data_IF_876332630774
#
_entry.id   IF_876332630774
#
_cell.length_a   1.000
_cell.length_b   1.000
_cell.length_c   1.000
_cell.angle_alpha   90.00
_cell.angle_beta   90.00
_cell.angle_gamma   90.00
#
_symmetry.space_group_name_H-M   'P 1'
#
loop_
_entity.id
_entity.type
_entity.pdbx_description
1 polymer ?
#
# COMPACT_ATOMS: atom_id res chain seq x y z
N UNK A 1 -4.98 3.36 13.73
CA UNK A 1 -5.14 2.00 13.72
C UNK A 1 -5.43 0.83 14.91
N UNK A 2 -4.82 0.74 15.91
CA UNK A 2 -5.53 0.43 17.45
C UNK A 2 -6.32 1.11 18.12
N UNK A 3 -7.04 2.02 17.90
CA UNK A 3 -7.95 2.97 18.21
C UNK A 3 -9.57 2.57 17.60
N UNK A 4 -9.52 1.88 16.50
CA UNK A 4 -10.44 1.77 15.55
C UNK A 4 -10.77 -0.16 16.19
N UNK A 5 -9.67 -0.77 16.35
CA UNK A 5 -10.09 -2.05 16.81
C UNK A 5 -9.74 -2.54 18.20
N UNK A 6 -9.94 -1.51 18.85
CA UNK A 6 -10.10 -1.54 20.35
C UNK A 6 -12.17 -2.06 20.87
N UNK A 7 -12.45 -3.11 21.25
CA UNK A 7 -13.97 -3.46 21.32
C UNK A 7 -14.99 -2.58 22.17
N UNK A 8 -14.24 -1.65 22.36
CA UNK A 8 -15.51 -0.28 23.21
C UNK A 8 -15.42 0.48 22.17
N UNK A 9 -14.72 0.51 20.82
CA UNK A 9 -14.95 1.33 19.81
C UNK A 9 -16.01 0.83 18.83
N UNK A 10 -17.12 1.78 18.53
CA UNK A 10 -18.46 1.42 17.77
C UNK A 10 -17.76 0.59 16.20
N UNK A 11 -16.80 1.16 15.90
CA UNK A 11 -15.87 0.80 14.29
C UNK A 11 -15.30 -0.63 14.37
N UNK A 12 -15.09 -1.37 15.80
CA UNK A 12 -14.32 -2.30 15.92
C UNK A 12 -14.75 -3.52 15.31
N UNK A 13 -16.07 -3.82 15.07
CA UNK A 13 -16.30 -5.30 14.57
C UNK A 13 -16.40 -4.50 12.75
N UNK A 14 -16.20 -5.60 11.80
CA UNK A 14 -16.00 -5.61 10.22
C UNK A 14 -14.68 -5.21 10.39
N UNK A 15 -14.40 -5.02 8.78
CA UNK A 15 -13.41 -4.61 8.08
C UNK A 15 -12.99 -2.89 8.18
N UNK A 16 -11.78 -2.71 8.09
CA UNK A 16 -11.20 -1.25 7.69
C UNK A 16 -10.44 -1.69 6.16
N UNK A 17 -11.03 -0.69 5.00
CA UNK A 17 -10.51 -0.18 4.34
C UNK A 17 -9.67 0.73 4.10
N UNK A 18 -8.11 0.36 3.16
CA UNK A 18 -7.56 1.53 2.90
C UNK A 18 -7.20 1.54 1.76
N UNK A 19 -7.06 2.80 0.99
CA UNK A 19 -7.07 2.98 -0.58
C UNK A 19 -5.97 4.06 -0.35
N UNK A 20 -4.90 4.29 -1.55
CA UNK A 20 -3.84 5.49 -1.14
C UNK A 20 -3.27 5.98 -0.22
N UNK A 21 -2.96 4.72 1.06
CA UNK A 21 -2.43 5.60 1.93
C UNK A 21 -3.62 6.50 3.11
N UNK A 22 -4.77 6.04 2.98
CA UNK A 22 -5.47 6.51 3.58
C UNK A 22 -7.17 5.31 3.96
N UNK A 23 -7.65 5.84 5.33
CA UNK A 23 -8.62 4.83 5.63
C UNK A 23 -10.11 5.65 4.69
N UNK A 24 -10.59 4.33 3.96
CA UNK A 24 -11.83 4.83 3.03
C UNK A 24 -12.40 4.83 4.27
N UNK A 25 -13.10 3.30 4.87
CA UNK A 25 -13.96 2.89 5.70
C UNK A 25 -13.68 2.36 7.15
N UNK A 26 -14.36 1.94 8.16
CA UNK A 26 -13.90 1.42 8.98
C UNK A 26 -15.30 0.41 9.31
N UNK A 27 -15.63 -0.55 10.24
CA UNK A 27 -16.60 -1.57 10.00
C UNK A 27 -17.38 -2.28 9.47
N UNK A 28 -16.46 -2.45 8.37
CA UNK A 28 -17.33 -2.71 6.85
C UNK A 28 -17.23 -4.36 7.06
N UNK A 29 -18.53 -4.86 6.26
CA UNK A 29 -19.15 -6.00 6.35
C UNK A 29 -18.33 -6.51 5.19
N UNK A 30 -17.51 -7.79 5.14
CA UNK A 30 -17.22 -8.31 4.08
C UNK A 30 -17.68 -9.23 3.56
N UNK A 31 -17.87 -10.10 2.18
CA UNK A 31 -18.75 -11.13 1.71
C UNK A 31 -17.54 -12.14 2.84
N UNK A 32 -18.40 -13.66 3.11
CA UNK A 32 -17.62 -14.40 2.96
C UNK A 32 -17.43 -15.50 2.22
N UNK A 33 -16.21 -16.19 1.92
CA UNK A 33 -16.13 -17.49 1.37
C UNK A 33 -16.96 -18.70 1.88
N UNK A 34 -17.63 -19.33 0.60
CA UNK A 34 -18.80 -20.66 0.63
C UNK A 34 -17.58 -22.19 0.46
N UNK A 35 -16.22 -21.71 0.05
CA UNK A 35 -15.60 -22.53 -0.57
C UNK A 35 -15.31 -23.74 0.94
N UNK A 36 -15.53 -25.17 0.64
CA UNK A 36 -16.03 -26.31 1.31
C UNK A 36 -14.69 -26.73 1.43
N UNK A 37 -13.46 -26.40 0.87
CA UNK A 37 -11.93 -26.64 1.28
C UNK A 37 -11.42 -25.87 2.08
N UNK A 38 -12.07 -25.08 2.78
CA UNK A 38 -11.42 -24.25 4.10
C UNK A 38 -11.42 -24.79 5.12
N UNK A 39 -10.48 -24.62 6.07
CA UNK A 39 -10.27 -25.11 7.04
C UNK A 39 -11.61 -24.80 7.83
N UNK A 40 -11.80 -25.85 9.07
CA UNK A 40 -12.86 -25.89 10.33
C UNK A 40 -12.69 -24.87 11.15
N UNK A 41 -10.93 -25.09 11.35
CA UNK A 41 -10.52 -24.04 12.26
C UNK A 41 -10.61 -22.62 11.73
N UNK A 42 -11.05 -21.75 11.03
CA UNK A 42 -10.84 -20.56 10.24
C UNK A 42 -12.12 -19.55 10.92
N UNK A 43 -11.88 -18.72 12.02
CA UNK A 43 -12.67 -18.22 12.26
C UNK A 43 -13.82 -17.46 10.89
N UNK A 44 -14.08 -16.04 11.69
CA UNK A 44 -15.16 -15.71 10.59
C UNK A 44 -14.27 -13.97 10.06
N UNK A 45 -13.25 -13.70 10.49
CA UNK A 45 -12.37 -12.86 9.94
C UNK A 45 -12.06 -13.51 8.61
N UNK A 46 -11.17 -15.03 8.81
CA UNK A 46 -10.53 -15.54 7.58
C UNK A 46 -11.33 -15.61 6.62
N UNK A 47 -12.68 -16.06 6.71
CA UNK A 47 -13.51 -16.50 6.38
C UNK A 47 -13.93 -15.04 5.15
N UNK A 48 -13.95 -13.73 5.47
CA UNK A 48 -14.15 -12.89 5.31
C UNK A 48 -12.99 -12.16 4.42
N UNK A 49 -11.80 -12.35 5.07
CA UNK A 49 -10.44 -12.10 3.91
C UNK A 49 -10.45 -12.93 2.44
N UNK A 50 -10.81 -14.36 2.94
CA UNK A 50 -11.33 -15.19 1.81
C UNK A 50 -11.89 -14.74 1.04
N UNK A 51 -13.05 -14.52 1.06
CA UNK A 51 -14.60 -13.93 0.02
C UNK A 51 -14.00 -12.50 -0.35
N UNK A 52 -13.58 -11.78 0.21
CA UNK A 52 -13.40 -10.52 -0.30
C UNK A 52 -12.17 -10.67 -1.66
N UNK A 53 -10.86 -11.37 -0.83
CA UNK A 53 -10.14 -11.27 -2.19
C UNK A 53 -9.96 -12.16 -3.14
N UNK A 54 -11.07 -12.88 -3.29
CA UNK A 54 -11.84 -14.10 -4.51
C UNK A 54 -12.40 -13.02 -5.29
N UNK A 55 -13.64 -11.87 -5.29
CA UNK A 55 -14.02 -11.25 -5.93
C UNK A 55 -13.34 -10.01 -5.93
N UNK A 56 -11.80 -9.67 -5.53
CA UNK A 56 -11.11 -8.37 -6.12
C UNK A 56 -9.84 -8.54 -6.08
N UNK A 57 -8.67 -7.70 -5.94
CA UNK A 57 -7.24 -7.65 -6.23
C UNK A 57 -6.74 -6.76 -4.99
N UNK A 58 -7.68 -7.37 -4.09
CA UNK A 58 -6.91 -6.90 -2.73
C UNK A 58 -5.76 -7.62 -1.57
N UNK A 59 -5.05 -7.05 -0.91
CA UNK A 59 -4.49 -7.82 -0.30
C UNK A 59 -4.82 -7.34 1.28
N UNK A 60 -5.47 -8.09 1.94
CA UNK A 60 -5.93 -8.55 3.47
C UNK A 60 -5.19 -9.53 4.30
N UNK A 61 -5.09 -8.33 5.80
CA UNK A 61 -4.48 -9.06 6.62
C UNK A 61 -5.25 -8.97 7.63
N UNK A 62 -4.81 -10.27 7.98
CA UNK A 62 -6.31 -10.86 9.40
C UNK A 62 -5.04 -10.90 10.78
N UNK A 63 -5.50 -10.82 11.84
CA UNK A 63 -5.15 -10.89 12.74
C UNK A 63 -6.03 -12.26 13.94
N UNK A 64 -5.46 -13.37 14.06
CA UNK A 64 -6.18 -14.41 15.03
C UNK A 64 -6.70 -13.47 16.50
N UNK A 65 -7.73 -13.56 16.68
CA UNK A 65 -8.14 -13.61 18.09
C UNK A 65 -7.60 -14.48 19.37
N UNK A 66 -7.73 -15.79 18.39
CA UNK A 66 -7.20 -16.87 19.58
C UNK A 66 -5.72 -16.93 19.94
N UNK A 67 -4.81 -16.63 18.74
CA UNK A 67 -3.66 -17.26 18.59
C UNK A 67 -2.51 -15.91 18.76
N UNK A 68 -3.37 -14.53 18.09
CA UNK A 68 -2.71 -13.20 17.55
C UNK A 68 -2.04 -13.98 16.39
N UNK A 69 -1.59 -14.93 15.81
CA UNK A 69 -0.50 -14.74 14.54
C UNK A 69 -1.68 -13.76 13.67
N UNK A 70 -0.77 -13.64 12.83
CA UNK A 70 -0.93 -12.67 11.13
C UNK A 70 -1.04 -13.87 10.87
N UNK A 71 -2.19 -13.97 9.88
CA UNK A 71 -2.36 -14.09 8.13
C UNK A 71 -2.63 -13.15 7.39
N UNK A 72 -1.95 -13.42 5.98
CA UNK A 72 -1.94 -12.82 4.91
C UNK A 72 -2.55 -13.14 3.83
N UNK A 73 -4.05 -12.73 3.07
CA UNK A 73 -4.81 -13.22 2.28
C UNK A 73 -4.51 -12.30 1.02
N UNK A 74 -4.59 -13.10 -0.59
CA UNK A 74 -4.51 -12.37 -1.66
C UNK A 74 -5.02 -13.73 -2.70
N UNK A 75 -5.84 -13.16 -3.74
CA UNK A 75 -6.69 -13.98 -4.65
C UNK A 75 -7.25 -15.12 -4.21
N UNK A 76 -7.88 -15.35 -2.79
CA UNK A 76 -8.30 -16.34 -2.60
C UNK A 76 -7.15 -17.69 -2.13
N UNK A 77 -5.89 -16.95 -1.80
CA UNK A 77 -4.55 -17.33 -1.11
C UNK A 77 -4.15 -17.12 0.09
N UNK A 78 -4.32 -17.99 1.32
CA UNK A 78 -3.79 -18.06 2.64
C UNK A 78 -2.52 -17.88 2.65
N UNK A 79 -1.59 -16.79 3.72
CA UNK A 79 -0.47 -17.89 4.12
C UNK A 79 -0.43 -17.00 5.62
N UNK A 80 -0.52 -18.07 6.29
CA UNK A 80 -0.54 -18.06 7.77
C UNK A 80 1.09 -18.04 8.81
N UNK A 81 0.59 -17.54 9.63
CA UNK A 81 1.85 -17.31 10.47
C UNK A 81 2.83 -16.82 9.98
N UNK A 82 2.61 -15.43 9.44
CA UNK A 82 3.43 -14.41 8.94
C UNK A 82 4.06 -13.47 10.16
N UNK A 83 5.21 -13.77 9.90
CA UNK A 83 6.31 -12.85 10.85
C UNK A 83 6.17 -10.94 10.72
N UNK A 84 7.04 -10.50 11.27
CA UNK A 84 7.10 -8.95 11.17
C UNK A 84 8.19 -9.09 9.79
N UNK A 85 8.74 -9.31 9.63
CA UNK A 85 9.77 -9.30 8.33
C UNK A 85 8.91 -9.88 7.17
N UNK A 86 7.89 -10.80 7.65
CA UNK A 86 7.72 -11.70 6.57
C UNK A 86 6.50 -10.48 5.62
N UNK A 87 5.85 -10.22 6.99
CA UNK A 87 4.50 -8.86 6.44
C UNK A 87 5.69 -7.74 5.61
N UNK A 88 6.27 -7.48 6.16
CA UNK A 88 7.11 -6.30 5.49
C UNK A 88 7.52 -6.30 4.47
N UNK A 89 8.05 -7.50 3.78
CA UNK A 89 8.58 -7.74 2.72
C UNK A 89 7.33 -8.16 1.80
N UNK A 90 5.85 -8.59 2.23
CA UNK A 90 4.82 -8.94 1.25
C UNK A 90 4.17 -7.45 1.14
N UNK A 91 4.48 -6.79 1.78
CA UNK A 91 3.49 -5.38 1.62
C UNK A 91 4.95 -4.15 0.98
N UNK A 92 5.66 -4.32 1.02
CA UNK A 92 6.78 -3.87 0.70
C UNK A 92 6.69 -4.26 -1.15
N UNK A 93 6.59 -5.37 -1.68
CA UNK A 93 6.30 -6.02 -2.83
C UNK A 93 4.97 -5.66 -3.05
N UNK A 94 3.64 -5.35 -2.96
CA UNK A 94 3.26 -4.91 -3.41
C UNK A 94 2.48 -3.78 -3.70
N UNK A 95 2.93 -2.93 -2.61
CA UNK A 95 2.61 -1.53 -2.11
C UNK A 95 3.35 -0.82 -2.79
N UNK A 96 5.59 -0.68 -2.62
CA UNK A 96 5.93 0.14 -2.60
C UNK A 96 7.09 0.26 -4.12
N UNK A 97 6.53 -0.89 -5.01
CA UNK A 97 7.13 -1.01 -6.19
C UNK A 97 6.65 -0.03 -7.50
N UNK A 98 5.75 1.28 -7.13
CA UNK A 98 5.41 1.89 -7.93
C UNK A 98 6.02 3.38 -8.15
N UNK A 99 6.87 3.85 -6.88
CA UNK A 99 6.97 5.27 -6.50
C UNK A 99 8.47 5.84 -7.01
N UNK A 100 8.54 5.05 -8.30
CA UNK A 100 10.08 5.60 -9.46
C UNK A 100 9.52 6.18 -10.79
N UNK A 101 8.31 6.41 -11.04
CA UNK A 101 8.11 7.19 -12.16
C UNK A 101 8.09 8.96 -12.19
N UNK A 102 8.91 9.81 -10.91
CA UNK A 102 8.19 10.54 -11.05
C UNK A 102 9.59 11.29 -11.44
N UNK A 103 10.73 10.74 -11.08
CA UNK A 103 11.82 10.92 -11.43
C UNK A 103 12.63 10.78 -13.02
N UNK A 104 11.98 10.16 -13.73
CA UNK A 104 12.09 9.92 -15.18
C UNK A 104 10.74 10.91 -16.16
N UNK A 105 9.88 11.34 -15.34
CA UNK A 105 8.87 12.19 -16.15
C UNK A 105 9.73 13.89 -15.74
N UNK A 106 10.28 14.32 -14.67
CA UNK A 106 10.31 15.48 -14.48
C UNK A 106 12.01 15.75 -15.11
N UNK A 107 12.95 14.03 -15.59
CA UNK A 107 14.00 14.27 -15.43
C UNK A 107 13.84 14.64 -17.81
N UNK A 108 12.44 14.18 -17.65
CA UNK A 108 12.48 14.54 -19.30
C UNK A 108 11.78 15.72 -19.38
N UNK A 109 10.89 16.26 -18.58
CA UNK A 109 10.35 17.49 -18.48
C UNK A 109 11.31 18.70 -18.72
N UNK A 110 12.70 18.76 -17.32
CA UNK A 110 13.44 19.39 -17.52
C UNK A 110 14.38 19.29 -19.02
N UNK A 111 14.43 18.07 -19.08
CA UNK A 111 15.38 18.28 -20.60
C UNK A 111 14.67 18.99 -21.90
N UNK A 112 13.71 18.85 -21.71
CA UNK A 112 12.76 19.57 -23.13
C UNK A 112 12.32 20.67 -22.70
N UNK A 113 12.44 21.25 -21.29
CA UNK A 113 11.85 22.80 -21.44
C UNK A 113 12.77 23.64 -20.84
N UNK A 114 14.48 23.40 -20.67
CA UNK A 114 15.72 23.96 -20.42
C UNK A 114 16.37 24.00 -21.58
N UNK A 115 16.26 25.04 -22.62
CA UNK A 115 17.23 24.66 -23.49
C UNK A 115 18.56 25.19 -23.24
N UNK A 116 19.62 24.88 -22.99
CA UNK A 116 20.93 24.96 -22.92
C UNK A 116 21.68 26.70 -23.04
N UNK A 117 21.21 26.69 -21.84
CA UNK A 117 21.42 28.44 -21.77
C UNK A 117 22.81 28.47 -20.91
N UNK A 118 23.73 27.86 -20.23
CA UNK A 118 25.19 27.93 -19.69
C UNK A 118 26.58 27.81 -20.67
N UNK A 119 26.67 28.17 -22.07
CA UNK A 119 27.84 28.55 -22.29
C UNK A 119 28.68 29.63 -21.06
N UNK A 120 29.39 28.80 -20.48
CA UNK A 120 30.69 29.78 -19.77
C UNK A 120 31.25 30.10 -20.97
N UNK A 121 31.41 31.41 -21.21
CA UNK A 121 32.29 32.38 -21.91
C UNK A 121 33.10 32.79 -21.05
N UNK A 122 34.54 31.89 -20.41
CA UNK A 122 35.31 32.73 -19.88
C UNK A 122 36.01 33.65 -21.07
N UNK A 123 35.92 34.79 -21.19
CA UNK A 123 36.54 35.66 -21.98
C UNK A 123 36.69 37.12 -21.29
N UNK A 124 37.41 37.76 -20.53
CA UNK A 124 37.53 39.58 -20.96
C UNK A 124 36.28 40.78 -20.93
N UNK A 125 36.17 41.05 -19.33
CA UNK A 125 35.03 42.46 -19.41
C UNK A 125 36.61 43.56 -19.85
N UNK A 126 36.58 43.98 -21.14
CA UNK A 126 37.12 45.19 -21.35
C UNK A 126 35.76 46.38 -21.32
N UNK A 127 36.40 47.13 -20.05
CA UNK A 127 34.83 48.94 -19.99
C UNK A 127 35.11 49.37 -20.91
N UNK A 128 34.46 49.53 -22.06
CA UNK A 128 34.46 51.40 -22.56
C UNK A 128 33.35 52.34 -22.11
N UNK A 129 33.57 53.53 -21.64
CA UNK A 129 32.57 54.49 -21.14
C UNK A 129 32.09 54.93 -22.63
N UNK A 130 30.89 55.52 -22.24
CA UNK A 130 30.57 56.82 -23.20
C UNK A 130 30.72 58.17 -22.91
N UNK A 131 31.40 58.60 -23.56
CA UNK A 131 31.65 60.36 -24.29
C UNK A 131 29.84 60.98 -23.79
#
# INVERSE_FOLDING_TARGET
>A
LTSIFLPASPLHDGAVIIKGGRIMAAGCFLPLTLRADTSPLMGTRHRAALGVTEETDALVIVMSEEVGSISVIVGGKMTREVDAAGLRRILTRNFLKGEGKEEGLLRHWIKAFIPNRFRTTSQGLEREEPK
#
